data_IF_294447690790
#
_entry.id   IF_294447690790
#
_cell.length_a   1.000
_cell.length_b   1.000
_cell.length_c   1.000
_cell.angle_alpha   90.00
_cell.angle_beta   90.00
_cell.angle_gamma   90.00
#
_symmetry.space_group_name_H-M   'P 1'
#
loop_
_entity.id
_entity.type
_entity.pdbx_description
1 polymer ?
#
# COMPACT_ATOMS: atom_id res chain seq x y z
N UNK A 1 -60.22 -1.29 -4.85
CA UNK A 1 -58.85 -1.35 -4.30
C UNK A 1 -57.47 -1.06 -5.42
N UNK A 2 -57.30 0.62 -5.34
CA UNK A 2 -56.02 0.58 -6.44
C UNK A 2 -54.59 0.73 -5.61
N UNK A 3 -53.86 -0.28 -5.90
CA UNK A 3 -52.75 -0.07 -5.60
C UNK A 3 -52.12 0.86 -6.06
N UNK A 4 -51.69 1.51 -5.10
CA UNK A 4 -50.76 2.71 -4.92
C UNK A 4 -49.21 2.62 -6.04
N UNK A 5 -49.12 2.86 -6.82
CA UNK A 5 -47.77 2.72 -7.76
C UNK A 5 -46.99 3.95 -6.99
N UNK A 6 -45.59 3.52 -6.94
CA UNK A 6 -44.58 4.20 -6.33
C UNK A 6 -44.41 5.65 -7.21
N UNK A 7 -44.35 6.74 -6.31
CA UNK A 7 -44.03 7.83 -7.67
C UNK A 7 -42.56 7.89 -7.48
N UNK A 8 -42.17 8.59 -9.20
CA UNK A 8 -40.96 8.90 -9.52
C UNK A 8 -39.66 9.22 -8.62
N UNK A 9 -40.54 10.12 -7.88
CA UNK A 9 -39.52 10.56 -6.18
C UNK A 9 -39.71 9.63 -5.72
N UNK A 10 -40.23 8.51 -5.07
CA UNK A 10 -39.99 7.16 -4.36
C UNK A 10 -38.81 6.78 -5.04
N UNK A 11 -38.68 6.36 -6.03
CA UNK A 11 -38.22 5.61 -7.22
C UNK A 11 -36.65 5.70 -7.07
N UNK A 12 -36.35 7.41 -7.30
CA UNK A 12 -35.15 8.55 -7.34
C UNK A 12 -34.78 7.98 -5.54
N UNK A 13 -35.43 8.15 -4.79
CA UNK A 13 -35.05 8.11 -3.44
C UNK A 13 -34.75 6.65 -3.03
N UNK A 14 -35.21 5.70 -3.84
CA UNK A 14 -34.37 4.20 -3.54
C UNK A 14 -33.39 4.09 -4.18
N UNK A 15 -33.22 4.48 -5.46
CA UNK A 15 -31.88 4.64 -6.48
C UNK A 15 -30.73 5.23 -6.03
N UNK A 16 -30.96 6.28 -4.99
CA UNK A 16 -30.01 6.74 -4.20
C UNK A 16 -29.39 6.24 -2.61
N UNK A 17 -30.65 5.34 -2.41
CA UNK A 17 -29.84 4.42 -1.60
C UNK A 17 -28.73 3.27 -1.78
N UNK A 18 -28.70 3.01 -2.95
CA UNK A 18 -27.85 2.08 -3.59
C UNK A 18 -26.51 2.22 -3.65
N UNK A 19 -25.92 2.83 -3.28
CA UNK A 19 -24.33 3.52 -3.37
C UNK A 19 -23.76 3.51 -2.18
N UNK A 20 -24.90 2.64 -1.09
CA UNK A 20 -24.11 2.44 0.45
C UNK A 20 -22.79 1.64 0.09
N UNK A 21 -22.14 0.94 -1.03
CA UNK A 21 -21.06 0.61 -0.64
C UNK A 21 -19.86 0.70 -1.39
N UNK A 22 -19.67 2.22 -1.36
CA UNK A 22 -18.53 2.92 -1.82
C UNK A 22 -17.04 2.84 -0.80
N UNK A 23 -17.16 2.34 0.49
CA UNK A 23 -16.25 2.92 1.41
C UNK A 23 -15.53 1.40 1.83
N UNK A 24 -15.44 0.35 2.03
CA UNK A 24 -14.72 -0.31 2.57
C UNK A 24 -13.36 -0.83 1.71
N UNK A 25 -13.61 -0.27 -0.03
CA UNK A 25 -12.49 -0.48 -0.63
C UNK A 25 -11.26 0.75 -0.96
N UNK A 26 -11.19 1.13 0.31
CA UNK A 26 -10.15 3.07 -0.41
C UNK A 26 -8.56 2.39 -0.08
N UNK A 27 -8.45 1.16 0.05
CA UNK A 27 -7.14 1.33 0.47
C UNK A 27 -6.73 -0.08 -0.57
N UNK A 28 -6.45 0.45 -1.58
CA UNK A 28 -5.31 -1.04 -2.50
C UNK A 28 -4.66 -1.33 -1.56
N UNK A 29 -4.11 -2.73 -1.62
CA UNK A 29 -3.28 -3.58 -1.07
C UNK A 29 -1.52 -2.52 -0.84
N UNK A 30 -0.92 -1.86 -2.21
CA UNK A 30 -0.34 -1.04 -2.32
C UNK A 30 -0.42 0.09 -1.19
N UNK A 31 -1.23 0.68 -0.69
CA UNK A 31 -1.63 1.74 -0.06
C UNK A 31 -1.11 1.05 1.68
N UNK A 32 -1.81 -0.25 1.93
CA UNK A 32 -1.42 -0.79 3.38
C UNK A 32 0.02 -0.81 3.32
N UNK A 33 0.82 -1.66 2.28
CA UNK A 33 2.02 -2.14 2.82
C UNK A 33 2.93 -0.81 2.59
N UNK A 34 2.96 0.49 1.93
CA UNK A 34 3.10 1.33 1.87
C UNK A 34 3.05 2.17 3.19
N UNK A 35 1.85 2.45 3.67
CA UNK A 35 1.34 2.73 5.45
C UNK A 35 2.06 2.11 6.04
N UNK A 36 2.25 0.72 6.18
CA UNK A 36 3.09 -0.17 7.32
C UNK A 36 4.80 -0.04 7.31
N UNK A 37 5.51 0.21 5.80
CA UNK A 37 6.54 0.34 5.37
C UNK A 37 6.69 1.67 6.43
N UNK A 38 6.33 2.36 5.86
CA UNK A 38 6.72 3.91 6.22
C UNK A 38 6.81 4.01 8.27
N UNK A 39 5.85 3.52 8.60
CA UNK A 39 5.68 3.10 10.40
C UNK A 39 6.84 3.01 10.49
N UNK A 40 7.65 2.24 10.34
CA UNK A 40 8.94 1.31 10.27
C UNK A 40 10.14 2.49 10.68
N UNK A 41 10.07 3.13 8.85
CA UNK A 41 11.21 3.83 8.88
C UNK A 41 10.84 5.03 9.54
N UNK A 42 9.62 5.78 9.53
CA UNK A 42 9.70 6.86 10.27
C UNK A 42 9.90 6.68 11.79
N UNK A 43 10.28 5.35 12.40
CA UNK A 43 10.33 5.26 13.99
C UNK A 43 12.12 5.04 13.99
N UNK A 44 12.24 4.58 13.35
CA UNK A 44 13.89 4.27 12.70
C UNK A 44 14.56 5.53 12.49
N UNK A 45 13.77 6.56 11.94
CA UNK A 45 14.68 7.88 11.78
C UNK A 45 15.08 8.09 10.40
N UNK A 46 14.13 7.35 9.82
CA UNK A 46 14.67 7.27 7.93
C UNK A 46 14.38 8.62 7.46
N UNK A 47 15.57 9.15 6.76
CA UNK A 47 14.69 10.72 5.70
C UNK A 47 14.21 10.11 4.81
N UNK A 48 13.85 8.60 4.33
CA UNK A 48 13.30 9.09 2.87
C UNK A 48 12.18 7.58 3.62
N UNK A 49 11.15 8.05 2.85
CA UNK A 49 9.60 7.38 2.85
C UNK A 49 9.61 6.58 1.76
N UNK A 50 8.80 5.28 1.49
CA UNK A 50 8.22 5.01 0.30
C UNK A 50 7.15 5.68 -0.62
N UNK A 51 7.26 6.23 -1.43
CA UNK A 51 6.38 6.90 -2.01
C UNK A 51 5.78 6.27 -3.25
N UNK A 52 6.18 5.52 -4.08
CA UNK A 52 5.98 4.12 -4.47
C UNK A 52 6.62 2.89 -4.12
N UNK A 53 5.88 1.99 -4.05
CA UNK A 53 6.47 0.54 -3.45
C UNK A 53 7.23 0.20 -4.42
N UNK A 54 6.59 0.10 -5.66
CA UNK A 54 6.93 -0.80 -6.56
C UNK A 54 8.12 -0.12 -7.32
N UNK A 55 8.53 1.25 -7.39
CA UNK A 55 10.13 2.22 -7.51
C UNK A 55 11.07 2.08 -6.41
N UNK A 56 10.34 2.27 -5.52
CA UNK A 56 11.29 3.20 -4.27
C UNK A 56 11.92 1.39 -3.23
N UNK A 57 11.74 0.01 -3.95
CA UNK A 57 12.16 -0.92 -3.12
C UNK A 57 12.36 -1.73 -4.02
N UNK A 58 12.87 -1.39 -5.19
CA UNK A 58 13.26 -1.86 -7.03
C UNK A 58 14.88 -2.21 -7.01
N UNK A 59 15.43 -1.69 -5.85
CA UNK A 59 16.82 -2.51 -5.54
C UNK A 59 17.50 -2.65 -4.44
N UNK A 60 16.46 -2.72 -3.75
CA UNK A 60 16.66 -4.17 -2.56
C UNK A 60 17.13 -3.25 -1.15
N UNK A 61 17.92 -2.17 -1.19
CA UNK A 61 18.01 -1.19 -0.04
C UNK A 61 17.76 -0.64 1.11
N UNK A 62 16.14 -0.38 0.23
CA UNK A 62 15.07 0.45 1.38
C UNK A 62 14.28 -1.24 1.68
N UNK A 63 13.96 -1.86 1.46
CA UNK A 63 13.65 -3.27 1.73
C UNK A 63 14.63 -4.01 3.09
N UNK A 64 15.74 -4.09 2.52
CA UNK A 64 16.76 -4.62 3.55
C UNK A 64 16.58 -3.59 4.77
N UNK A 65 16.45 -2.41 4.36
CA UNK A 65 16.32 -1.39 5.71
C UNK A 65 15.34 -1.95 6.88
N UNK A 66 13.76 -2.13 5.98
CA UNK A 66 12.50 -2.19 6.66
C UNK A 66 12.67 -3.73 7.20
N UNK A 67 13.50 -4.48 6.55
CA UNK A 67 13.82 -5.90 7.73
C UNK A 67 14.40 -5.86 8.57
N UNK A 68 15.72 -5.28 8.58
CA UNK A 68 16.80 -4.45 9.44
C UNK A 68 15.70 -4.12 11.00
N UNK A 69 15.13 -2.97 10.53
CA UNK A 69 14.46 -2.61 11.70
C UNK A 69 12.99 -3.50 12.21
N UNK A 70 12.85 -4.66 11.21
CA UNK A 70 11.65 -5.60 12.27
C UNK A 70 12.08 -6.42 12.97
N UNK A 71 13.36 -6.59 12.22
CA UNK A 71 13.81 -8.48 12.60
C UNK A 71 14.64 -7.63 14.33
N UNK A 72 14.92 -6.16 13.94
CA UNK A 72 16.31 -5.64 14.89
C UNK A 72 17.64 -6.52 15.14
N UNK A 73 17.99 -6.98 13.93
CA UNK A 73 19.16 -7.65 13.57
C UNK A 73 19.81 -7.00 12.46
N UNK A 74 21.13 -6.81 12.42
CA UNK A 74 21.54 -6.67 11.48
C UNK A 74 21.74 -7.54 9.87
N UNK A 75 20.44 -7.12 9.47
CA UNK A 75 21.04 -7.61 7.48
C UNK A 75 22.56 -7.31 7.18
N UNK A 76 23.14 -8.58 7.21
CA UNK A 76 24.37 -8.62 6.35
C UNK A 76 24.36 -8.89 4.81
N UNK A 77 25.81 -8.48 4.30
CA UNK A 77 25.84 -8.53 3.29
C UNK A 77 25.29 -7.11 2.04
N UNK A 78 24.59 -6.45 2.79
CA UNK A 78 23.69 -5.34 2.22
C UNK A 78 24.72 -4.18 1.12
N UNK A 79 24.78 -4.62 -0.42
CA UNK A 79 24.85 -3.32 -1.13
C UNK A 79 24.70 -2.27 -0.61
N UNK A 80 24.75 -0.65 -0.12
CA UNK A 80 23.98 0.15 0.20
C UNK A 80 24.21 1.15 -1.11
N UNK A 81 24.56 0.77 -2.42
CA UNK A 81 24.69 1.67 -3.38
C UNK A 81 25.19 0.39 -4.81
N UNK A 82 23.66 -0.48 -5.37
CA UNK A 82 24.05 -0.99 -6.11
C UNK A 82 23.89 -0.17 -7.55
N UNK A 83 24.37 -0.90 -8.43
CA UNK A 83 24.88 -0.06 -9.92
C UNK A 83 24.50 -0.48 -10.92
N UNK A 84 24.49 -1.80 -10.80
CA UNK A 84 23.92 -2.64 -11.93
C UNK A 84 23.08 -3.87 -11.82
N UNK A 85 22.14 -3.99 -12.47
CA UNK A 85 21.25 -5.11 -12.55
C UNK A 85 21.42 -6.49 -12.22
N UNK A 86 22.96 -6.67 -12.56
CA UNK A 86 23.67 -7.86 -12.17
C UNK A 86 23.73 -8.02 -10.76
N UNK A 87 23.66 -6.88 -9.60
CA UNK A 87 23.84 -7.38 -8.55
C UNK A 87 22.54 -7.17 -7.73
N UNK A 88 21.51 -7.13 -8.56
CA UNK A 88 20.21 -7.56 -8.22
C UNK A 88 19.19 -8.79 -7.85
N UNK A 89 20.28 -9.56 -9.09
CA UNK A 89 19.66 -10.67 -9.62
C UNK A 89 19.97 -11.82 -8.56
N UNK A 90 19.58 -12.96 -8.36
CA UNK A 90 19.87 -14.48 -7.75
C UNK A 90 20.86 -14.96 -8.60
N UNK A 91 21.76 -15.10 -8.35
CA UNK A 91 23.12 -15.97 -9.06
C UNK A 91 21.97 -17.29 -8.84
N UNK A 92 21.71 -18.33 -9.43
CA UNK A 92 21.12 -19.92 -9.45
C UNK A 92 22.78 -20.58 -8.95
#
# INVERSE_FOLDING_TARGET
MSAGGLTRSTLNAIRERHDVSGSVSRYSGRKIYTDWANHYLAKSGCPRLIKDLSQDVTDGVLLAQIIQIIANEKVEDINGSPRSQSQMALKE
#
